data_IF_656706460537
#
_entry.id   IF_656706460537
#
_cell.length_a   1.000
_cell.length_b   1.000
_cell.length_c   1.000
_cell.angle_alpha   90.00
_cell.angle_beta   90.00
_cell.angle_gamma   90.00
#
_symmetry.space_group_name_H-M   'P 1'
#
loop_
_entity.id
_entity.type
_entity.pdbx_description
1 polymer ?
#
# COMPACT_ATOMS: atom_id res chain seq x y z
N UNK A 1 -17.32 28.30 -42.69
CA UNK A 1 -17.25 27.24 -41.60
C UNK A 1 -16.99 27.18 -40.65
N UNK A 2 -17.38 27.51 -39.36
CA UNK A 2 -16.89 27.55 -38.30
C UNK A 2 -15.80 26.34 -37.58
N UNK A 3 -14.57 26.23 -37.43
CA UNK A 3 -14.29 25.07 -36.82
C UNK A 3 -14.36 25.70 -35.36
N UNK A 4 -15.14 24.81 -34.61
CA UNK A 4 -15.59 24.37 -33.36
C UNK A 4 -14.53 23.46 -32.76
N UNK A 5 -13.49 24.02 -32.27
CA UNK A 5 -12.14 23.65 -31.37
C UNK A 5 -12.90 23.68 -29.84
N UNK A 6 -13.18 22.55 -29.68
CA UNK A 6 -13.69 22.03 -28.65
C UNK A 6 -12.58 22.05 -27.12
N UNK A 7 -12.39 23.50 -26.72
CA UNK A 7 -11.98 23.85 -25.82
C UNK A 7 -11.94 22.59 -24.35
N UNK A 8 -10.83 21.84 -24.72
CA UNK A 8 -10.96 20.86 -23.65
C UNK A 8 -10.74 21.70 -21.72
N UNK A 9 -11.60 21.13 -21.30
CA UNK A 9 -11.71 22.31 -19.98
C UNK A 9 -10.62 21.64 -19.30
N UNK A 10 -9.74 22.43 -18.81
CA UNK A 10 -8.81 22.51 -17.60
C UNK A 10 -8.77 21.46 -16.82
N UNK A 11 -8.23 19.83 -16.97
CA UNK A 11 -8.63 19.63 -15.64
C UNK A 11 -8.25 20.37 -14.15
N UNK A 12 -9.03 20.45 -13.45
CA UNK A 12 -9.25 20.99 -12.25
C UNK A 12 -7.95 19.97 -11.33
N UNK A 13 -6.67 20.44 -11.05
CA UNK A 13 -6.03 19.48 -10.35
C UNK A 13 -5.81 19.94 -8.72
N UNK A 14 -6.37 19.12 -7.97
CA UNK A 14 -6.66 19.20 -6.58
C UNK A 14 -5.25 18.91 -5.41
N UNK A 15 -4.68 19.87 -4.82
CA UNK A 15 -3.48 19.71 -3.73
C UNK A 15 -2.21 19.98 -4.50
N UNK A 16 -2.40 21.48 -5.20
CA UNK A 16 -1.19 21.63 -5.54
C UNK A 16 0.00 22.00 -4.55
N UNK A 17 -0.09 22.03 -3.19
CA UNK A 17 0.70 21.92 -1.89
C UNK A 17 0.96 21.31 -1.80
N UNK A 18 0.67 20.18 -2.21
CA UNK A 18 1.20 18.80 -1.95
C UNK A 18 2.48 18.36 -1.97
N UNK A 19 3.31 18.16 -1.10
CA UNK A 19 4.53 17.61 -0.52
C UNK A 19 4.64 16.26 -0.77
N UNK A 20 5.92 15.73 -0.87
CA UNK A 20 6.33 14.23 -1.02
C UNK A 20 6.20 14.10 0.24
N UNK A 21 6.93 14.60 1.45
CA UNK A 21 6.55 14.54 2.70
C UNK A 21 5.09 14.58 3.36
N UNK A 22 4.26 15.62 3.10
CA UNK A 22 3.08 15.72 3.60
C UNK A 22 1.80 14.22 2.99
N UNK A 23 2.49 13.65 1.65
CA UNK A 23 2.11 12.19 1.45
C UNK A 23 2.83 11.11 2.46
N UNK A 24 3.85 11.62 2.87
CA UNK A 24 4.86 10.24 3.63
C UNK A 24 3.85 10.23 5.04
N UNK A 25 4.02 11.09 5.37
CA UNK A 25 3.29 11.45 6.83
C UNK A 25 1.30 11.21 6.77
N UNK A 26 0.58 10.85 5.54
CA UNK A 26 -0.71 10.45 5.39
C UNK A 26 -0.48 8.53 5.16
N UNK A 27 0.56 8.20 4.77
CA UNK A 27 0.85 7.01 4.32
C UNK A 27 0.96 6.43 5.96
N UNK A 28 1.75 6.94 6.67
CA UNK A 28 2.12 7.02 8.15
C UNK A 28 0.78 6.62 8.94
N UNK A 29 -0.12 7.69 8.78
CA UNK A 29 -1.27 7.77 9.49
C UNK A 29 -2.10 6.79 9.36
N UNK A 30 -2.47 6.37 8.09
CA UNK A 30 -2.96 4.92 7.33
C UNK A 30 -2.66 3.83 7.71
N UNK A 31 -1.10 3.52 8.07
CA UNK A 31 -0.21 2.55 8.39
C UNK A 31 -0.93 2.08 10.05
N UNK A 32 -0.33 3.51 10.74
CA UNK A 32 -0.88 3.52 12.37
C UNK A 32 -2.32 3.34 12.34
N UNK A 33 -3.30 3.95 11.91
CA UNK A 33 -5.05 3.87 12.11
C UNK A 33 -5.37 2.16 11.63
N UNK A 34 -4.55 1.76 10.89
CA UNK A 34 -4.09 0.00 10.20
C UNK A 34 -4.22 -0.50 11.60
N UNK A 35 -2.89 -0.34 12.13
CA UNK A 35 -2.73 -0.94 13.62
C UNK A 35 -3.22 -1.11 14.40
N UNK A 36 -3.74 0.58 14.78
CA UNK A 36 -4.53 1.05 16.31
C UNK A 36 -5.83 -0.27 15.76
N UNK A 37 -6.24 -0.64 14.65
CA UNK A 37 -7.34 -1.39 14.78
C UNK A 37 -7.39 -2.96 14.85
N UNK A 38 -5.73 -3.77 15.06
CA UNK A 38 -5.69 -4.72 15.61
C UNK A 38 -6.03 -4.91 17.32
N UNK A 39 -6.13 -4.07 18.25
CA UNK A 39 -6.76 -3.92 19.32
C UNK A 39 -8.53 -4.17 19.56
N UNK A 40 -8.77 -3.65 18.65
CA UNK A 40 -10.05 -3.07 18.93
C UNK A 40 -10.87 -4.08 18.68
N UNK A 41 -11.38 -5.22 19.72
CA UNK A 41 -12.39 -6.28 19.63
C UNK A 41 -13.52 -5.58 19.66
N UNK A 42 -14.01 -5.03 18.06
CA UNK A 42 -15.25 -4.15 17.62
C UNK A 42 -16.27 -5.47 17.22
N UNK A 43 -16.57 -6.60 18.26
CA UNK A 43 -17.39 -7.82 18.35
C UNK A 43 -16.78 -8.66 17.68
N UNK A 44 -17.39 -10.06 17.89
CA UNK A 44 -17.03 -11.52 17.46
C UNK A 44 -17.63 -11.15 15.80
N UNK A 45 -17.68 -10.44 15.11
CA UNK A 45 -18.46 -9.78 13.63
C UNK A 45 -17.54 -8.87 12.73
N UNK A 46 -16.83 -8.32 13.24
CA UNK A 46 -15.97 -7.34 12.32
C UNK A 46 -15.10 -8.53 11.79
N UNK A 47 -15.05 -8.25 10.14
CA UNK A 47 -13.98 -8.51 9.83
C UNK A 47 -13.22 -7.94 9.47
N UNK A 48 -11.31 -8.36 9.01
CA UNK A 48 -10.39 -7.36 9.25
C UNK A 48 -10.33 -6.51 7.85
N UNK A 49 -11.38 -6.00 7.50
CA UNK A 49 -11.65 -5.40 6.02
C UNK A 49 -11.06 -3.91 6.36
N UNK A 50 -11.63 -2.83 7.04
CA UNK A 50 -11.24 -1.86 7.45
C UNK A 50 -9.20 -1.42 7.85
N UNK A 51 -8.97 -2.56 8.57
CA UNK A 51 -7.61 -2.71 8.91
C UNK A 51 -6.46 -2.99 7.63
N UNK A 52 -7.29 -4.13 6.59
CA UNK A 52 -6.49 -4.32 5.54
C UNK A 52 -6.69 -2.85 4.09
N UNK A 53 -8.03 -2.51 4.31
CA UNK A 53 -8.23 -1.62 3.39
C UNK A 53 -6.75 -0.04 3.86
N UNK A 54 -6.81 -0.15 5.40
CA UNK A 54 -6.31 1.44 5.73
C UNK A 54 -4.55 0.68 5.27
N UNK A 55 -4.33 -0.32 5.59
CA UNK A 55 -2.83 -0.98 4.80
C UNK A 55 -2.63 -0.32 2.99
N UNK A 56 -3.87 -1.50 2.42
CA UNK A 56 -4.11 -0.44 0.87
C UNK A 56 -3.50 0.54 0.75
N UNK A 57 -4.26 1.85 1.52
CA UNK A 57 -4.42 2.85 1.53
C UNK A 57 -2.46 3.77 1.76
N UNK A 58 -2.08 2.54 2.71
CA UNK A 58 -0.83 3.12 3.26
C UNK A 58 0.19 2.73 2.07
N UNK A 59 -0.12 1.66 1.57
CA UNK A 59 0.42 0.89 0.27
C UNK A 59 0.72 2.10 -1.00
N UNK A 60 -0.60 2.32 -1.26
CA UNK A 60 -0.67 3.29 -2.53
C UNK A 60 -0.02 4.54 -2.03
N UNK A 61 -0.27 5.80 -0.68
CA UNK A 61 0.11 6.61 -0.65
C UNK A 61 1.76 6.75 -0.69
N UNK A 62 2.52 5.45 0.07
CA UNK A 62 4.14 5.50 -0.16
C UNK A 62 4.50 5.21 -1.64
N UNK A 63 3.49 4.73 -2.34
CA UNK A 63 4.08 4.56 -4.22
C UNK A 63 3.96 6.54 -4.53
N UNK A 64 3.14 7.05 -4.24
CA UNK A 64 2.87 7.94 -5.23
C UNK A 64 3.94 9.26 -4.06
N UNK A 65 4.12 9.22 -2.61
CA UNK A 65 5.17 9.62 -2.12
C UNK A 65 6.43 9.73 -2.91
N UNK A 66 6.50 8.46 -2.93
CA UNK A 66 8.14 7.73 -3.73
C UNK A 66 8.18 8.71 -5.34
N UNK A 67 7.05 8.54 -5.76
CA UNK A 67 6.54 9.21 -7.30
C UNK A 67 6.88 10.57 -6.88
N UNK A 68 6.37 11.63 -6.13
CA UNK A 68 6.46 12.72 -5.80
C UNK A 68 7.72 13.70 -5.99
N UNK A 69 8.38 12.52 -4.98
CA UNK A 69 9.96 13.15 -4.58
C UNK A 69 10.89 12.68 -5.67
N UNK A 70 10.41 12.01 -6.66
CA UNK A 70 11.30 11.92 -8.17
C UNK A 70 10.38 12.78 -9.55
N UNK A 71 10.30 14.11 -8.60
CA UNK A 71 9.85 15.29 -9.48
C UNK A 71 8.69 14.83 -10.58
N UNK A 72 7.44 13.75 -10.04
CA UNK A 72 6.28 13.52 -10.68
C UNK A 72 5.43 14.51 -10.87
N UNK A 73 5.09 15.09 -11.61
CA UNK A 73 3.55 15.82 -11.48
C UNK A 73 2.35 15.16 -10.84
N UNK A 74 1.68 15.95 -10.02
CA UNK A 74 0.69 15.38 -8.97
C UNK A 74 -0.70 15.02 -10.32
N UNK A 75 -0.62 15.68 -11.83
CA UNK A 75 -1.82 14.94 -12.80
C UNK A 75 -0.98 13.58 -13.08
N UNK A 76 -0.17 13.01 -13.24
CA UNK A 76 0.88 11.89 -13.27
C UNK A 76 0.69 10.77 -12.82
N UNK A 77 0.50 11.17 -10.75
CA UNK A 77 0.33 10.84 -9.83
C UNK A 77 -1.12 10.48 -9.90
N UNK A 78 -1.95 11.13 -9.99
CA UNK A 78 -3.36 11.27 -9.74
C UNK A 78 -3.91 10.22 -11.04
N UNK A 79 -3.22 10.44 -12.34
CA UNK A 79 -3.42 9.72 -13.55
C UNK A 79 -3.13 8.04 -13.16
N UNK A 80 -2.35 8.03 -11.88
CA UNK A 80 -2.59 5.98 -12.10
C UNK A 80 -3.90 5.73 -11.27
N UNK A 81 -4.56 6.50 -10.72
CA UNK A 81 -5.49 6.02 -9.77
C UNK A 81 -4.83 4.66 -9.14
N UNK A 82 -5.96 3.50 -8.83
CA UNK A 82 -5.17 2.41 -7.71
C UNK A 82 -3.97 1.48 -8.51
N UNK A 83 -4.01 1.94 -10.12
CA UNK A 83 -2.66 0.96 -10.72
C UNK A 83 -1.70 0.87 -9.96
N UNK A 84 -1.47 -0.20 -8.78
CA UNK A 84 -0.25 -0.14 -7.92
C UNK A 84 1.38 -0.76 -8.69
N UNK A 85 0.40 -1.98 -9.88
CA UNK A 85 1.86 -2.39 -10.82
C UNK A 85 2.33 -1.57 -11.76
N UNK A 86 1.93 -0.58 -12.35
CA UNK A 86 2.14 0.75 -13.03
C UNK A 86 3.12 1.92 -12.15
N UNK A 87 2.42 2.29 -11.22
CA UNK A 87 3.00 2.93 -9.88
C UNK A 87 4.58 2.27 -9.50
N UNK A 88 4.54 1.01 -9.35
CA UNK A 88 5.74 0.22 -8.98
C UNK A 88 6.06 -0.01 -9.55
N UNK A 89 5.91 -0.23 -11.14
CA UNK A 89 7.03 0.33 -12.29
C UNK A 89 7.73 1.43 -12.67
N UNK A 90 7.14 2.57 -12.02
CA UNK A 90 7.60 3.85 -12.19
C UNK A 90 8.62 4.29 -11.31
N UNK A 91 7.97 3.71 -10.17
CA UNK A 91 9.03 3.63 -9.27
C UNK A 91 10.29 3.67 -9.07
N UNK A 92 10.32 1.88 -9.60
CA UNK A 92 11.35 0.61 -9.99
C UNK A 92 12.68 1.92 -10.77
N UNK A 93 11.68 2.60 -11.86
CA UNK A 93 12.51 3.41 -13.22
C UNK A 93 13.11 4.52 -12.33
N UNK A 94 12.92 4.76 -11.34
CA UNK A 94 13.62 5.90 -10.43
C UNK A 94 14.46 5.17 -9.23
N UNK A 95 14.31 4.31 -9.30
CA UNK A 95 15.13 3.52 -8.63
C UNK A 95 14.62 2.78 -7.41
N UNK A 96 13.64 2.70 -6.58
CA UNK A 96 12.96 2.54 -5.86
C UNK A 96 13.77 1.13 -5.55
N UNK A 97 14.06 0.37 -4.38
CA UNK A 97 14.45 -1.00 -4.21
C UNK A 97 13.53 -1.30 -2.87
N UNK A 98 12.98 -2.52 -3.21
CA UNK A 98 12.29 -3.08 -2.27
C UNK A 98 12.68 -4.55 -2.28
N UNK A 99 12.24 -5.78 -1.38
CA UNK A 99 12.57 -6.79 -1.12
C UNK A 99 11.51 -7.52 -2.24
N UNK A 100 12.29 -8.68 -3.01
CA UNK A 100 10.91 -9.50 -4.41
C UNK A 100 10.18 -10.20 -3.91
N UNK A 101 9.70 -10.69 -2.67
CA UNK A 101 8.64 -11.39 -2.22
C UNK A 101 7.61 -9.69 -1.99
N UNK A 102 8.38 -8.62 -1.49
CA UNK A 102 7.13 -7.48 -1.64
C UNK A 102 6.81 -6.96 -2.95
N UNK A 103 8.02 -7.04 -3.60
CA UNK A 103 7.36 -6.47 -4.89
C UNK A 103 5.97 -7.70 -5.46
N UNK A 104 6.39 -8.85 -4.90
CA UNK A 104 5.66 -10.32 -5.86
C UNK A 104 3.70 -10.00 -4.68
N UNK A 105 4.19 -9.19 -4.03
CA UNK A 105 2.83 -9.42 -3.33
C UNK A 105 2.17 -7.65 -3.46
N UNK A 106 2.90 -6.77 -3.76
CA UNK A 106 2.34 -6.21 -4.27
C UNK A 106 1.22 -6.17 -5.97
N UNK A 107 1.87 -6.70 -6.43
CA UNK A 107 2.05 -7.13 -7.81
C UNK A 107 0.88 -8.07 -8.14
N UNK A 108 0.62 -9.06 -6.83
CA UNK A 108 -0.81 -9.73 -6.64
C UNK A 108 -2.21 -9.07 -6.19
N UNK A 109 -1.57 -7.96 -5.49
CA UNK A 109 -3.11 -7.65 -4.89
C UNK A 109 -3.18 -6.21 -5.73
N UNK A 110 -2.31 -5.94 -6.61
CA UNK A 110 -2.68 -5.18 -7.88
C UNK A 110 -3.26 -5.68 -8.78
N UNK A 111 -3.36 -6.58 -9.34
CA UNK A 111 -3.96 -8.14 -10.16
C UNK A 111 -5.35 -8.30 -9.89
N UNK A 112 -5.19 -8.64 -8.64
CA UNK A 112 -6.39 -8.73 -7.98
C UNK A 112 -7.87 -7.70 -7.54
N UNK A 113 -7.38 -6.60 -8.19
CA UNK A 113 -7.82 -4.95 -7.19
C UNK A 113 -7.94 -4.93 -6.61
N UNK A 114 -7.15 -4.99 -5.13
CA UNK A 114 -7.73 -5.61 -3.94
C UNK A 114 -7.88 -4.47 -3.15
N UNK A 115 -7.71 -3.17 -3.26
CA UNK A 115 -8.20 -1.49 -2.70
C UNK A 115 -9.28 -1.83 -3.22
N UNK A 116 -9.62 -1.88 -4.52
CA UNK A 116 -11.19 -1.56 -4.59
C UNK A 116 -12.32 -2.73 -4.22
N UNK A 117 -11.24 -3.67 -4.44
CA UNK A 117 -12.36 -5.08 -3.89
C UNK A 117 -12.76 -5.15 -2.62
N UNK A 118 -12.05 -4.73 -1.37
CA UNK A 118 -12.26 -4.58 -0.07
C UNK A 118 -13.09 -3.86 1.10
N UNK A 119 -13.53 -3.03 -0.67
CA UNK A 119 -14.56 -2.17 -0.33
C UNK A 119 -16.08 -2.56 -0.40
N UNK A 120 -16.20 -3.70 -0.96
CA UNK A 120 -17.34 -4.36 -1.88
C UNK A 120 -17.56 -5.64 -1.67
N UNK A 121 -16.05 -6.58 -1.26
CA UNK A 121 -16.35 -7.95 -1.05
C UNK A 121 -16.65 -7.94 0.48
N UNK A 122 -18.34 -8.03 0.79
CA UNK A 122 -18.45 -8.84 2.23
C UNK A 122 -18.25 -10.25 2.34
N UNK A 123 -17.02 -11.23 2.13
CA UNK A 123 -16.77 -11.80 2.31
C UNK A 123 -16.79 -11.65 3.88
N UNK A 124 -18.04 -12.88 4.26
CA UNK A 124 -17.83 -13.14 5.06
C UNK A 124 -16.91 -14.95 5.14
N UNK A 125 -15.99 -14.39 5.03
CA UNK A 125 -15.07 -15.32 5.02
C UNK A 125 -15.29 -16.80 5.82
N UNK A 126 -15.78 -17.50 5.42
CA UNK A 126 -16.18 -19.11 5.74
C UNK A 126 -15.42 -20.03 5.38
N UNK A 127 -14.35 -20.31 6.44
CA UNK A 127 -13.37 -21.76 5.97
C UNK A 127 -14.51 -22.61 6.01
N UNK A 128 -14.49 -23.83 4.50
CA UNK A 128 -14.77 -24.77 3.89
C UNK A 128 -15.03 -25.40 4.70
N UNK A 129 -13.73 -25.94 5.64
CA UNK A 129 -13.50 -27.02 6.06
C UNK A 129 -14.31 -27.36 7.34
N UNK A 130 -14.37 -26.09 8.00
CA UNK A 130 -15.14 -25.87 9.02
C UNK A 130 -16.55 -25.05 9.56
N UNK A 131 -16.99 -24.32 8.78
CA UNK A 131 -17.86 -23.24 8.56
C UNK A 131 -17.75 -21.79 9.88
N UNK A 132 -16.29 -21.85 10.10
CA UNK A 132 -15.59 -20.79 10.65
C UNK A 132 -15.09 -19.97 10.09
N UNK A 133 -14.88 -18.42 10.54
CA UNK A 133 -14.31 -17.28 9.39
C UNK A 133 -12.73 -17.51 9.31
N UNK A 134 -12.33 -17.46 8.23
CA UNK A 134 -11.08 -17.76 7.17
C UNK A 134 -10.57 -16.48 7.86
N UNK A 135 -9.94 -15.68 8.83
CA UNK A 135 -9.55 -14.60 8.72
C UNK A 135 -8.28 -14.44 8.26
N UNK A 136 -8.48 -13.69 6.77
CA UNK A 136 -6.91 -13.84 5.72
C UNK A 136 -5.95 -12.83 6.75
N UNK A 137 -4.96 -13.27 7.19
CA UNK A 137 -3.61 -13.12 7.93
C UNK A 137 -3.28 -11.56 7.38
N UNK A 138 -2.90 -10.80 7.97
CA UNK A 138 -2.50 -9.15 7.61
C UNK A 138 -0.97 -9.34 7.58
N UNK A 139 -0.08 -10.35 8.29
CA UNK A 139 1.04 -10.20 8.25
C UNK A 139 1.97 -10.41 6.49
N UNK A 140 1.19 -10.51 5.99
CA UNK A 140 1.90 -10.08 4.32
C UNK A 140 1.69 -8.83 3.80
N UNK A 141 0.77 -8.25 4.83
CA UNK A 141 0.95 -6.57 4.09
C UNK A 141 1.61 -5.84 5.40
N UNK A 142 1.30 -6.34 6.38
CA UNK A 142 2.63 -5.50 7.89
C UNK A 142 3.93 -5.53 7.11
N UNK A 143 4.49 -6.73 6.76
CA UNK A 143 5.41 -6.83 5.64
C UNK A 143 5.87 -5.86 4.48
N UNK A 144 4.88 -5.77 3.95
CA UNK A 144 5.06 -4.94 2.53
C UNK A 144 4.96 -2.96 3.12
N UNK A 145 4.41 -3.26 3.83
CA UNK A 145 4.20 -1.75 4.52
C UNK A 145 5.66 -1.28 5.06
N UNK A 146 6.03 -1.69 5.98
CA UNK A 146 7.51 -1.84 7.16
C UNK A 146 8.33 -1.84 5.74
N UNK A 147 8.69 -2.48 4.53
CA UNK A 147 9.39 -2.12 3.64
C UNK A 147 9.07 -1.47 2.46
N UNK A 148 7.94 -0.93 2.37
CA UNK A 148 7.69 0.72 1.76
C UNK A 148 8.15 1.76 2.60
N UNK A 149 8.06 1.67 4.17
CA UNK A 149 7.84 2.82 4.77
C UNK A 149 9.73 3.32 5.01
N UNK A 150 10.52 1.91 5.33
CA UNK A 150 12.02 1.85 5.15
C UNK A 150 12.39 2.50 3.89
N UNK A 151 12.06 2.34 2.42
CA UNK A 151 12.93 2.46 1.33
C UNK A 151 11.97 3.74 0.87
N UNK A 152 10.91 4.29 1.45
CA UNK A 152 10.63 5.78 1.19
C UNK A 152 10.74 6.59 1.72
N UNK A 153 11.35 6.20 3.59
CA UNK A 153 11.50 6.91 4.78
C UNK A 153 13.13 7.43 4.31
N UNK A 154 14.06 6.28 3.70
CA UNK A 154 14.98 6.48 3.18
C UNK A 154 15.50 7.68 2.38
N UNK A 155 14.21 7.65 1.32
CA UNK A 155 14.45 8.23 0.47
C UNK A 155 14.04 9.59 0.43
N UNK A 156 13.06 9.98 1.81
CA UNK A 156 13.04 10.80 2.21
C UNK A 156 13.76 11.50 3.74
N UNK A 157 14.71 11.02 3.83
CA UNK A 157 15.99 11.40 4.94
C UNK A 157 17.25 11.95 3.98
N UNK A 158 17.27 11.34 2.63
CA UNK A 158 18.58 11.89 1.42
C UNK A 158 17.71 13.19 1.41
N UNK A 159 16.72 13.65 1.50
CA UNK A 159 16.60 15.00 1.31
C UNK A 159 16.45 16.29 2.31
N UNK A 160 17.28 15.09 3.29
CA UNK A 160 17.62 16.38 4.54
C UNK A 160 16.48 16.52 5.51
N UNK A 161 15.44 15.89 5.34
CA UNK A 161 14.16 15.63 6.58
C UNK A 161 14.11 14.51 7.13
N UNK A 162 14.42 15.11 8.25
CA UNK A 162 13.93 14.07 9.28
C UNK A 162 12.50 13.13 9.02
N UNK A 163 13.24 11.77 9.19
CA UNK A 163 11.57 11.14 9.27
C UNK A 163 11.47 10.05 10.32
N UNK A 164 10.67 10.02 11.25
CA UNK A 164 9.89 9.06 12.34
C UNK A 164 9.86 8.07 11.65
N UNK A 165 11.10 6.89 12.58
CA UNK A 165 11.41 5.95 12.23
C UNK A 165 10.65 4.85 13.17
N UNK A 166 9.86 3.98 12.70
CA UNK A 166 8.69 3.28 13.57
C UNK A 166 10.15 2.21 14.16
N UNK A 167 8.99 1.77 15.38
CA UNK A 167 9.79 0.35 15.88
C UNK A 167 9.89 -1.11 14.79
N UNK A 168 11.23 -1.78 15.11
CA UNK A 168 10.81 -3.05 14.67
C UNK A 168 9.79 -3.76 15.01
N UNK A 169 8.70 -4.39 14.02
CA UNK A 169 7.75 -5.45 14.42
C UNK A 169 8.19 -6.44 15.00
N UNK A 170 7.38 -7.14 15.90
CA UNK A 170 7.80 -8.59 16.59
C UNK A 170 8.06 -9.60 15.20
N UNK A 171 7.53 -9.57 14.43
CA UNK A 171 7.75 -10.67 13.23
C UNK A 171 9.53 -10.31 12.64
N UNK A 172 10.27 -9.79 13.11
CA UNK A 172 11.52 -9.09 12.21
C UNK A 172 12.30 -10.26 12.87
N UNK A 173 12.14 -10.07 14.07
CA UNK A 173 13.63 -10.59 15.07
C UNK A 173 13.18 -11.86 15.44
N UNK A 174 12.09 -12.84 14.67
CA UNK A 174 11.51 -14.06 14.64
C UNK A 174 12.61 -14.91 13.89
N UNK A 175 13.65 -15.58 14.49
CA UNK A 175 14.15 -16.48 13.19
C UNK A 175 13.75 -17.46 12.95
N UNK A 176 13.65 -17.40 10.80
CA UNK A 176 12.69 -17.92 10.11
C UNK A 176 12.67 -19.37 10.80
N UNK A 177 11.43 -19.61 11.00
CA UNK A 177 10.52 -21.32 11.52
C UNK A 177 10.86 -22.03 10.06
N UNK A 178 11.60 -23.34 10.40
CA UNK A 178 11.96 -24.27 9.63
C UNK A 178 10.54 -24.32 8.69
N UNK A 179 9.38 -24.26 9.13
CA UNK A 179 8.66 -24.11 8.11
C UNK A 179 7.84 -23.33 6.66
N UNK A 180 8.35 -22.44 6.62
CA UNK A 180 8.86 -21.87 5.28
C UNK A 180 9.42 -22.75 3.97
N UNK A 181 10.08 -23.99 4.16
CA UNK A 181 10.45 -24.78 3.28
C UNK A 181 9.63 -25.28 2.47
N UNK A 182 8.53 -25.76 2.66
CA UNK A 182 7.50 -26.74 2.13
C UNK A 182 6.44 -26.27 1.23
N UNK A 183 6.45 -25.08 1.01
CA UNK A 183 5.12 -24.55 -0.31
C UNK A 183 5.63 -23.93 -1.62
N UNK A 184 6.89 -24.37 -1.81
CA UNK A 184 7.54 -23.82 -3.02
C UNK A 184 7.82 -25.43 -4.25
N UNK A 185 6.76 -26.20 -3.92
CA UNK A 185 6.41 -27.29 -4.44
C UNK A 185 4.92 -27.63 -4.02
N UNK A 186 4.18 -26.88 -5.35
CA UNK A 186 3.12 -27.96 -6.27
C UNK A 186 2.40 -26.65 -6.90
N UNK A 187 2.56 -26.79 -8.34
CA UNK A 187 2.23 -25.80 -9.36
C UNK A 187 0.38 -25.99 -8.98
#
# INVERSE_FOLDING_TARGET
>A
MDENKTEKKSKVVYGVGVTPYGMYLMAQNCRAAADALENILVRPRTSNHPRRFLYYQATEHFLRTFLRLNSQELEKIQGFGHRWGDMLDCCNSYGLVIPANVEKYIRLCALNNALVGIRYEYELDLDPGTGKKATRSTLPLEKTIYALELAVGEAIEQTGREVFKRPDPPWLDQPRSKADRTSDNHL
#
